data_IF_318321675465
#
_entry.id   IF_318321675465
#
_cell.length_a   1.000
_cell.length_b   1.000
_cell.length_c   1.000
_cell.angle_alpha   90.00
_cell.angle_beta   90.00
_cell.angle_gamma   90.00
#
_symmetry.space_group_name_H-M   'P 1'
#
loop_
_entity.id
_entity.type
_entity.pdbx_description
1 polymer ?
#
# COMPACT_ATOMS: atom_id res chain seq x y z
N UNK A 1 -6.08 2.53 -40.39
CA UNK A 1 -5.35 1.89 -39.53
C UNK A 1 -4.28 1.73 -39.18
N UNK A 2 -3.57 2.40 -39.95
CA UNK A 2 -1.91 3.10 -39.39
C UNK A 2 -2.20 4.28 -38.82
N UNK A 3 -2.77 5.05 -39.31
CA UNK A 3 -3.11 6.42 -38.64
C UNK A 3 -2.96 6.60 -37.20
N UNK A 4 -3.68 5.42 -36.75
CA UNK A 4 -4.49 5.12 -35.17
C UNK A 4 -3.27 4.32 -34.71
N UNK A 5 -2.55 3.90 -35.64
CA UNK A 5 -1.26 3.18 -34.68
C UNK A 5 0.11 4.07 -34.74
N UNK A 6 0.34 4.84 -35.49
CA UNK A 6 1.12 6.38 -35.62
C UNK A 6 0.95 7.13 -34.63
N UNK A 7 -1.07 7.74 -34.52
CA UNK A 7 -1.00 8.69 -33.39
C UNK A 7 -0.61 7.54 -31.57
N UNK A 8 -1.32 6.16 -31.65
CA UNK A 8 -0.83 5.86 -30.36
C UNK A 8 1.16 5.88 -30.43
N UNK A 9 2.06 5.46 -31.33
CA UNK A 9 3.19 5.14 -30.90
C UNK A 9 3.97 6.94 -30.84
N UNK A 10 3.19 7.91 -31.84
CA UNK A 10 3.77 8.88 -31.19
C UNK A 10 2.91 9.72 -30.33
N UNK A 11 2.00 9.30 -29.84
CA UNK A 11 2.05 9.65 -27.87
C UNK A 11 2.66 8.47 -27.02
N UNK A 12 3.18 7.67 -27.42
CA UNK A 12 4.36 6.83 -26.62
C UNK A 12 6.14 7.73 -27.01
N UNK A 13 5.97 7.93 -27.69
CA UNK A 13 7.29 9.15 -27.78
C UNK A 13 7.47 10.49 -27.20
N UNK A 14 5.92 11.05 -27.08
CA UNK A 14 5.59 11.75 -26.48
C UNK A 14 5.53 11.68 -24.81
N UNK A 15 5.65 10.61 -24.66
CA UNK A 15 5.21 10.04 -23.09
C UNK A 15 6.61 9.66 -22.30
N UNK A 16 7.52 9.95 -22.19
CA UNK A 16 8.76 10.37 -21.53
C UNK A 16 8.88 11.61 -21.22
N UNK A 17 7.62 12.63 -21.31
CA UNK A 17 7.80 13.76 -20.41
C UNK A 17 6.26 13.78 -19.81
N UNK A 18 5.78 12.83 -19.61
CA UNK A 18 4.37 12.79 -18.79
C UNK A 18 4.10 12.45 -17.29
N UNK A 19 3.25 12.79 -16.63
CA UNK A 19 2.94 12.64 -14.96
C UNK A 19 3.02 11.46 -14.66
N UNK A 20 3.70 10.90 -15.66
CA UNK A 20 3.92 8.83 -15.00
C UNK A 20 4.60 8.78 -13.78
N UNK A 21 5.15 9.61 -12.92
CA UNK A 21 5.31 9.15 -11.06
C UNK A 21 4.91 10.61 -10.75
N UNK A 22 4.03 10.34 -10.39
CA UNK A 22 3.57 11.96 -9.14
C UNK A 22 4.40 11.47 -8.24
N UNK A 23 5.18 12.40 -8.07
CA UNK A 23 6.76 12.07 -6.70
C UNK A 23 5.49 11.27 -5.93
N UNK A 24 6.01 10.77 -4.67
CA UNK A 24 5.72 10.61 -3.23
C UNK A 24 5.31 11.72 -2.24
N UNK A 25 4.26 11.75 -1.93
CA UNK A 25 3.29 12.88 -1.73
C UNK A 25 3.14 12.41 -0.10
N UNK A 26 3.21 13.21 1.09
CA UNK A 26 2.63 12.59 2.56
C UNK A 26 1.68 13.50 2.86
N UNK A 27 0.33 12.22 2.13
CA UNK A 27 -0.49 12.50 2.54
C UNK A 27 -1.15 12.09 3.49
N UNK A 28 -2.15 13.03 4.76
CA UNK A 28 -2.54 12.06 5.83
C UNK A 28 -2.54 10.76 6.14
N UNK A 29 -3.35 10.24 5.19
CA UNK A 29 -3.27 8.69 5.12
C UNK A 29 -2.12 8.08 5.43
N UNK A 30 -1.05 8.56 4.21
CA UNK A 30 0.27 8.05 4.26
C UNK A 30 0.73 8.15 5.05
N UNK A 31 1.06 9.57 5.98
CA UNK A 31 1.78 9.76 7.39
C UNK A 31 1.27 8.72 8.39
N UNK A 32 -0.01 8.25 8.47
CA UNK A 32 -0.43 7.78 9.50
C UNK A 32 0.08 6.12 9.25
N UNK A 33 0.10 5.73 8.09
CA UNK A 33 0.07 4.33 7.92
C UNK A 33 1.77 4.71 7.87
N UNK A 34 3.08 5.46 7.65
CA UNK A 34 3.82 5.66 8.12
C UNK A 34 4.45 5.24 9.72
N UNK A 35 3.48 5.96 10.80
CA UNK A 35 3.42 5.97 11.87
C UNK A 35 3.11 4.43 12.44
N UNK A 36 1.90 3.76 11.90
CA UNK A 36 1.47 2.19 12.04
C UNK A 36 2.59 1.25 12.04
N UNK A 37 3.38 1.60 11.13
CA UNK A 37 4.66 0.48 10.60
C UNK A 37 5.56 1.09 11.41
N UNK A 38 6.16 2.05 11.90
CA UNK A 38 6.97 2.51 12.41
C UNK A 38 7.16 2.23 13.92
N UNK A 39 5.93 2.42 14.40
CA UNK A 39 5.61 1.66 15.73
C UNK A 39 5.31 0.00 15.96
N UNK A 40 5.10 -0.07 15.05
CA UNK A 40 5.05 -2.03 14.66
C UNK A 40 6.46 -2.56 14.64
N UNK A 41 7.55 -1.42 14.70
CA UNK A 41 8.70 -1.97 14.48
C UNK A 41 9.55 -1.95 15.69
N UNK A 42 9.36 -0.68 16.47
CA UNK A 42 9.82 -0.20 17.78
C UNK A 42 9.20 -1.43 18.51
N UNK A 43 8.19 -1.85 18.57
CA UNK A 43 7.39 -1.92 19.70
C UNK A 43 6.93 -3.96 19.53
N UNK A 44 7.88 -4.30 18.59
CA UNK A 44 7.15 -5.52 18.06
C UNK A 44 5.78 -6.17 17.58
N UNK A 45 5.25 -7.47 17.48
CA UNK A 45 4.25 -8.11 17.89
C UNK A 45 3.22 -7.60 16.15
N UNK A 46 2.24 -7.77 16.12
CA UNK A 46 1.13 -7.72 14.64
C UNK A 46 0.57 -5.97 15.03
N UNK A 47 0.35 -5.20 14.11
CA UNK A 47 0.09 -4.35 13.30
C UNK A 47 -1.14 -4.50 12.14
N UNK A 48 -2.48 -3.70 11.80
CA UNK A 48 -3.24 -3.75 10.95
C UNK A 48 -3.58 -2.40 10.13
N UNK A 49 -3.11 -2.01 9.17
CA UNK A 49 -3.57 -0.90 8.37
C UNK A 49 -4.09 -0.90 6.78
N UNK A 50 -5.30 -0.94 7.24
CA UNK A 50 -6.90 -1.31 6.22
C UNK A 50 -7.48 -0.36 5.93
N UNK A 51 -8.10 -0.45 4.41
CA UNK A 51 -8.85 0.81 4.30
C UNK A 51 -8.88 0.39 2.70
N UNK A 52 -9.54 1.75 1.87
CA UNK A 52 -10.36 1.95 0.68
C UNK A 52 -9.00 1.30 -0.43
N UNK A 53 -9.45 1.01 -1.43
CA UNK A 53 -8.67 0.95 -2.90
C UNK A 53 -8.46 2.48 -3.54
N UNK A 54 -7.21 2.73 -3.35
CA UNK A 54 -6.81 3.72 -4.14
C UNK A 54 -6.27 4.95 -3.41
N UNK A 55 -6.10 4.50 -1.99
CA UNK A 55 -5.90 5.79 -0.76
C UNK A 55 -4.63 6.05 -0.35
N UNK A 56 -3.19 5.27 -1.21
CA UNK A 56 -2.03 5.61 -1.17
C UNK A 56 -1.42 4.08 -0.42
N UNK A 57 -2.23 3.42 -0.03
CA UNK A 57 -1.30 2.46 1.12
C UNK A 57 -0.36 1.97 0.60
N UNK A 58 0.25 0.87 -0.51
CA UNK A 58 0.96 0.49 -1.30
C UNK A 58 2.42 1.45 -1.27
N UNK A 59 1.92 3.12 -1.73
CA UNK A 59 3.03 3.88 -1.55
C UNK A 59 3.50 3.97 -0.36
N UNK A 60 2.73 4.43 0.78
CA UNK A 60 3.59 4.46 1.75
C UNK A 60 3.91 3.41 2.64
N UNK A 61 3.91 2.62 2.72
CA UNK A 61 4.59 0.95 2.13
C UNK A 61 6.09 1.10 1.98
N UNK A 62 5.95 1.30 0.24
CA UNK A 62 7.06 1.34 -0.49
C UNK A 62 8.11 2.44 0.18
N UNK A 63 7.25 3.98 0.46
CA UNK A 63 8.27 4.92 1.32
C UNK A 63 8.90 4.36 2.81
N UNK A 64 8.35 3.80 3.18
CA UNK A 64 8.68 3.67 4.35
C UNK A 64 10.07 2.69 4.26
N UNK A 65 9.97 1.67 3.37
CA UNK A 65 11.33 0.63 3.18
C UNK A 65 12.49 1.40 2.46
N UNK A 66 12.36 2.47 1.49
CA UNK A 66 13.04 2.89 0.99
C UNK A 66 13.84 4.18 1.72
N UNK A 67 13.16 4.41 2.96
CA UNK A 67 13.66 4.78 4.17
C UNK A 67 14.71 4.01 4.81
N UNK A 68 13.91 2.68 5.14
CA UNK A 68 14.08 2.19 6.41
C UNK A 68 15.04 0.42 5.37
N UNK A 69 15.71 0.71 4.78
CA UNK A 69 16.05 -0.66 4.00
C UNK A 69 17.17 -1.72 3.92
N UNK A 70 17.68 -1.21 5.47
CA UNK A 70 18.53 -2.23 6.46
C UNK A 70 17.28 -3.29 7.32
N UNK A 71 15.87 -2.69 8.24
CA UNK A 71 15.48 -3.26 9.08
C UNK A 71 14.01 -3.43 8.83
N UNK A 72 13.73 -3.11 7.29
CA UNK A 72 12.22 -3.42 7.00
C UNK A 72 12.66 -4.44 5.83
N UNK A 73 11.67 -5.22 5.08
CA UNK A 73 11.22 -6.09 4.12
C UNK A 73 9.54 -6.05 3.85
N UNK A 74 9.42 -5.65 2.46
CA UNK A 74 8.25 -5.31 2.27
C UNK A 74 7.67 -6.56 0.96
N UNK A 75 6.59 -6.96 1.21
CA UNK A 75 6.36 -8.53 0.37
C UNK A 75 4.72 -8.05 0.20
N UNK A 76 4.49 -8.14 -1.04
CA UNK A 76 3.08 -7.92 -1.84
C UNK A 76 2.43 -9.24 -2.11
N UNK A 77 1.01 -9.42 -1.67
CA UNK A 77 0.15 -10.98 -1.62
C UNK A 77 -0.48 -10.61 -2.38
N UNK A 78 -0.63 -11.91 -3.35
CA UNK A 78 -1.54 -12.08 -4.25
C UNK A 78 -2.07 -13.43 -4.46
N UNK A 79 -2.96 -13.56 -5.06
CA UNK A 79 -4.00 -14.97 -4.45
C UNK A 79 -3.70 -16.32 -5.41
N UNK A 80 -1.95 -16.31 -5.74
CA UNK A 80 -1.11 -17.44 -6.10
C UNK A 80 -0.55 -17.50 -4.81
N UNK A 81 -0.15 -16.81 -3.69
CA UNK A 81 0.46 -17.19 -3.08
C UNK A 81 -0.30 -17.36 -1.37
N UNK A 82 -1.27 -18.51 -1.95
CA UNK A 82 -2.32 -18.67 -1.16
C UNK A 82 -1.51 -19.95 0.03
N UNK A 83 -0.38 -20.60 0.11
CA UNK A 83 -0.12 -21.29 1.01
C UNK A 83 1.56 -21.03 1.95
N UNK A 84 1.04 -21.54 2.83
CA UNK A 84 2.35 -21.22 3.99
C UNK A 84 4.21 -21.54 3.20
N UNK A 85 4.06 -22.41 2.16
CA UNK A 85 5.53 -22.93 1.70
C UNK A 85 5.90 -21.67 0.60
N UNK A 86 4.43 -21.00 0.07
CA UNK A 86 4.75 -20.22 -1.12
C UNK A 86 5.10 -18.57 -0.29
N UNK A 87 4.57 -18.38 1.06
CA UNK A 87 5.10 -17.25 1.44
C UNK A 87 6.87 -17.05 1.96
N UNK A 88 6.53 -18.04 2.75
CA UNK A 88 7.98 -18.60 3.43
C UNK A 88 8.83 -18.67 2.38
N UNK A 89 8.88 -19.26 1.16
CA UNK A 89 9.79 -18.88 0.40
C UNK A 89 9.75 -17.77 -0.61
N UNK A 90 9.10 -16.95 -0.65
CA UNK A 90 8.96 -15.71 -0.84
C UNK A 90 9.99 -14.33 -0.13
N UNK A 91 9.59 -15.27 1.23
CA UNK A 91 10.63 -14.24 2.46
C UNK A 91 11.79 -14.75 2.39
N UNK A 92 12.06 -16.00 2.21
CA UNK A 92 13.17 -16.79 2.07
C UNK A 92 14.50 -15.86 0.91
N UNK A 93 13.34 -15.44 0.19
CA UNK A 93 14.46 -15.15 -0.97
C UNK A 93 14.46 -13.40 -1.25
N UNK A 94 13.86 -12.68 -0.63
CA UNK A 94 13.94 -11.70 -0.05
C UNK A 94 15.10 -11.59 1.08
N UNK A 95 15.28 -12.48 1.41
CA UNK A 95 16.34 -12.56 2.88
C UNK A 95 17.72 -13.39 2.28
N UNK A 96 17.80 -13.30 1.07
CA UNK A 96 18.94 -13.96 0.34
C UNK A 96 19.09 -15.67 0.66
N UNK A 97 18.26 -16.24 0.77
CA UNK A 97 18.07 -17.47 1.64
C UNK A 97 17.63 -18.48 0.24
N UNK A 98 18.73 -19.85 -0.30
CA UNK A 98 17.99 -20.84 -0.56
C UNK A 98 16.75 -21.28 -0.38
N UNK A 99 15.70 -21.69 -1.07
CA UNK A 99 14.90 -22.39 -1.15
C UNK A 99 14.58 -23.76 -0.31
N UNK A 100 13.74 -23.65 0.76
CA UNK A 100 13.89 -24.67 2.14
C UNK A 100 12.87 -26.10 0.99
N UNK A 101 13.37 -27.21 1.09
CA UNK A 101 12.67 -28.26 0.93
C UNK A 101 11.79 -28.51 1.92
N UNK A 102 11.71 -28.31 3.11
CA UNK A 102 10.41 -28.05 3.91
C UNK A 102 9.90 -26.82 4.65
N UNK A 103 8.76 -26.31 5.24
CA UNK A 103 8.24 -25.35 5.87
C UNK A 103 8.66 -24.94 7.40
N UNK A 104 9.35 -26.23 7.75
CA UNK A 104 10.56 -26.34 9.15
C UNK A 104 11.46 -25.73 8.89
N UNK A 105 12.32 -25.90 7.81
CA UNK A 105 13.90 -25.76 7.79
C UNK A 105 13.35 -24.27 7.03
N UNK A 106 12.80 -23.69 6.12
CA UNK A 106 12.14 -22.29 6.10
C UNK A 106 12.17 -21.59 6.98
N UNK A 107 11.46 -22.12 7.79
CA UNK A 107 11.00 -21.13 9.13
C UNK A 107 12.17 -20.97 10.01
N UNK A 108 13.07 -21.71 10.44
CA UNK A 108 14.44 -21.96 10.88
C UNK A 108 15.64 -21.01 9.96
N UNK A 109 15.90 -21.49 8.77
CA UNK A 109 16.65 -20.60 8.43
C UNK A 109 16.22 -18.87 8.09
N UNK A 110 15.25 -18.31 8.28
CA UNK A 110 14.54 -17.37 8.50
C UNK A 110 14.63 -16.38 9.46
N UNK A 111 14.31 -17.36 10.72
CA UNK A 111 14.77 -16.80 11.99
C UNK A 111 15.84 -16.79 12.41
N UNK A 112 16.73 -17.19 11.63
CA UNK A 112 18.28 -17.26 12.11
C UNK A 112 19.02 -16.00 10.91
N UNK A 113 18.25 -15.77 9.99
CA UNK A 113 18.23 -14.66 9.30
C UNK A 113 17.89 -12.93 9.46
N UNK A 114 16.84 -13.13 10.60
CA UNK A 114 16.18 -11.72 10.88
C UNK A 114 16.80 -11.29 12.05
N UNK A 115 16.66 -9.47 12.19
CA UNK A 115 17.53 -9.56 13.26
C UNK A 115 16.18 -9.05 14.45
N UNK A 116 16.58 -8.02 15.01
CA UNK A 116 16.31 -7.53 16.34
C UNK A 116 16.01 -5.72 15.78
N UNK A 117 14.71 -5.72 16.06
CA UNK A 117 14.45 -4.27 15.50
C UNK A 117 13.66 -4.73 13.87
N UNK A 118 13.73 -5.72 13.36
CA UNK A 118 13.36 -5.54 12.03
C UNK A 118 11.42 -5.00 11.62
N UNK A 119 11.51 -5.36 11.12
CA UNK A 119 9.83 -5.07 10.30
C UNK A 119 9.14 -5.97 9.33
N UNK A 120 8.54 -6.89 9.03
CA UNK A 120 8.03 -7.46 7.75
C UNK A 120 6.58 -6.39 7.65
N UNK A 121 6.49 -6.64 6.37
CA UNK A 121 5.39 -5.10 5.44
C UNK A 121 4.71 -6.83 4.59
N UNK A 122 3.63 -6.73 4.87
CA UNK A 122 2.74 -7.86 4.18
C UNK A 122 1.54 -6.63 3.25
N UNK A 123 1.72 -6.20 2.71
CA UNK A 123 0.60 -5.36 1.33
C UNK A 123 0.03 -6.45 0.55
N UNK A 124 -1.56 -6.13 0.39
CA UNK A 124 -2.35 -7.05 -0.26
C UNK A 124 -2.71 -8.38 0.79
N UNK A 125 -2.38 -8.25 1.99
CA UNK A 125 -2.84 -8.94 2.85
C UNK A 125 -4.00 -9.49 3.26
N UNK A 126 -5.27 -9.25 2.54
CA UNK A 126 -6.40 -10.07 2.43
C UNK A 126 -5.74 -11.10 1.77
N UNK A 127 -4.96 -11.44 1.24
CA UNK A 127 -5.07 -12.40 0.11
C UNK A 127 -4.29 -14.14 1.18
N UNK A 128 -3.82 -13.69 2.05
CA UNK A 128 -3.36 -14.53 3.28
C UNK A 128 -4.80 -14.93 3.81
N UNK A 129 -4.34 -16.69 4.17
CA UNK A 129 -5.35 -17.35 5.03
C UNK A 129 -4.93 -17.21 6.24
N UNK A 130 -5.48 -17.82 7.29
CA UNK A 130 -5.52 -17.59 8.87
C UNK A 130 -3.99 -18.34 8.97
N UNK A 131 -4.10 -19.36 8.23
CA UNK A 131 -2.86 -20.40 8.71
C UNK A 131 -1.34 -19.77 8.36
N UNK A 132 -1.27 -18.79 7.28
CA UNK A 132 -0.57 -18.59 7.33
C UNK A 132 -0.05 -16.97 8.09
N UNK A 133 -1.32 -16.34 8.55
CA UNK A 133 -0.87 -15.42 9.32
C UNK A 133 -0.45 -15.87 11.14
N UNK A 134 -0.47 -17.30 11.40
CA UNK A 134 -0.02 -17.61 12.39
C UNK A 134 1.03 -18.26 12.32
N UNK A 135 1.70 -18.92 11.08
CA UNK A 135 2.81 -18.88 11.23
C UNK A 135 3.70 -17.80 11.27
N UNK A 136 3.20 -16.89 10.50
CA UNK A 136 3.81 -15.50 10.13
C UNK A 136 4.17 -14.74 11.43
N UNK A 137 3.02 -14.71 12.18
CA UNK A 137 2.95 -14.64 13.72
C UNK A 137 3.88 -15.43 14.90
N UNK A 138 4.71 -16.68 14.21
CA UNK A 138 5.43 -17.22 15.18
C UNK A 138 6.47 -16.83 15.07
N UNK A 139 6.96 -16.15 14.05
CA UNK A 139 8.32 -14.98 14.41
C UNK A 139 8.11 -13.78 14.95
N UNK A 140 7.67 -13.69 15.19
CA UNK A 140 7.35 -12.20 16.36
C UNK A 140 7.32 -12.73 17.62
N UNK A 141 6.70 -13.60 17.78
CA UNK A 141 6.65 -14.88 19.25
C UNK A 141 8.02 -15.01 19.62
N UNK A 142 8.94 -15.78 18.32
CA UNK A 142 9.96 -16.03 18.47
C UNK A 142 11.11 -15.30 19.09
N UNK A 143 10.70 -14.12 18.31
CA UNK A 143 11.59 -12.83 18.93
C UNK A 143 11.58 -12.13 20.39
N UNK A 144 10.08 -12.40 20.76
CA UNK A 144 9.58 -11.64 21.85
C UNK A 144 9.84 -12.65 22.77
N UNK A 145 10.08 -14.13 23.00
CA UNK A 145 10.27 -15.10 23.40
C UNK A 145 12.28 -14.49 24.28
N UNK A 146 12.31 -13.87 23.15
CA UNK A 146 14.23 -13.48 23.25
C UNK A 146 14.39 -11.81 24.45
N UNK A 147 13.10 -11.25 24.79
CA UNK A 147 13.52 -9.94 24.69
C UNK A 147 14.01 -9.11 23.54
N UNK A 148 13.57 -9.71 22.52
CA UNK A 148 13.99 -8.81 21.26
C UNK A 148 12.80 -8.73 20.74
N UNK A 149 12.15 -7.77 19.74
CA UNK A 149 11.15 -7.13 18.77
C UNK A 149 11.50 -7.55 17.14
N UNK A 150 10.29 -7.78 16.57
CA UNK A 150 10.33 -8.20 15.49
C UNK A 150 8.62 -7.91 15.01
N UNK A 151 8.33 -6.46 13.96
CA UNK A 151 7.11 -6.22 13.79
C UNK A 151 6.49 -6.81 13.03
N UNK A 152 5.29 -7.28 13.02
CA UNK A 152 4.48 -7.65 11.57
C UNK A 152 3.64 -6.88 11.17
N UNK A 153 3.62 -5.96 10.23
CA UNK A 153 2.19 -5.35 9.47
C UNK A 153 1.79 -5.85 8.39
N UNK A 154 0.44 -5.77 8.66
CA UNK A 154 -0.65 -5.99 7.22
C UNK A 154 -0.94 -5.10 6.97
N UNK A 155 -1.08 -4.74 5.59
CA UNK A 155 -1.30 -3.44 4.67
C UNK A 155 -2.60 -3.99 4.08
N UNK A 156 -3.58 -3.90 3.48
CA UNK A 156 -4.51 -4.07 2.85
C UNK A 156 -6.14 -3.45 2.86
N UNK A 157 -6.92 -4.34 2.00
CA UNK A 157 -7.94 -3.91 1.73
C UNK A 157 -9.46 -3.60 3.27
N UNK A 158 -10.44 -3.42 3.63
CA UNK A 158 -11.57 -3.59 4.64
C UNK A 158 -11.46 -5.14 5.27
N UNK A 159 -11.67 -6.17 3.83
CA UNK A 159 -11.15 -7.74 4.30
C UNK A 159 -9.85 -8.16 5.18
N UNK A 160 -8.86 -7.43 5.59
CA UNK A 160 -7.98 -7.69 5.78
C UNK A 160 -8.46 -7.87 7.45
N UNK A 161 -8.94 -6.41 8.10
CA UNK A 161 -9.43 -5.95 9.19
C UNK A 161 -10.58 -7.24 9.47
N UNK A 162 -11.53 -7.60 8.91
CA UNK A 162 -12.77 -8.23 8.90
C UNK A 162 -11.78 -9.66 9.35
N UNK A 163 -10.76 -10.33 8.75
CA UNK A 163 -10.10 -11.29 8.97
C UNK A 163 -9.12 -11.21 10.47
N UNK A 164 -8.14 -10.77 10.60
CA UNK A 164 -7.53 -10.22 11.74
C UNK A 164 -8.93 -9.55 12.79
N UNK A 165 -9.64 -9.39 12.96
CA UNK A 165 -10.45 -9.13 13.93
C UNK A 165 -11.85 -9.58 14.64
N UNK A 166 -11.83 -10.85 13.25
CA UNK A 166 -13.29 -11.69 13.76
C UNK A 166 -12.75 -12.24 15.21
N UNK A 167 -14.17 -11.63 15.86
CA UNK A 167 -14.62 -12.84 17.52
C UNK A 167 -14.51 -14.16 17.13
N UNK A 168 -14.67 -14.81 16.12
CA UNK A 168 -14.42 -16.35 16.20
C UNK A 168 -12.92 -17.06 16.82
N UNK A 169 -13.02 -18.20 17.60
CA UNK A 169 -11.90 -18.49 18.54
C UNK A 169 -10.84 -18.71 17.62
N UNK A 170 -10.93 -18.99 16.54
CA UNK A 170 -9.91 -19.55 15.54
C UNK A 170 -8.62 -17.76 15.48
N UNK A 171 -9.46 -16.76 15.25
CA UNK A 171 -9.06 -15.64 15.06
C UNK A 171 -8.69 -14.35 16.33
N UNK A 172 -9.34 -15.38 17.59
CA UNK A 172 -8.82 -14.44 19.40
C UNK A 172 -7.05 -14.58 18.93
N UNK A 173 -6.10 -15.45 18.81
CA UNK A 173 -5.03 -15.41 19.47
C UNK A 173 -4.57 -14.25 18.38
N UNK A 174 -4.88 -14.42 16.97
CA UNK A 174 -4.26 -13.19 16.06
C UNK A 174 -4.84 -11.73 17.27
N UNK A 175 -5.72 -11.61 17.19
CA UNK A 175 -6.97 -10.20 17.90
C UNK A 175 -6.12 -9.90 18.88
N UNK A 176 -5.89 -10.62 20.02
CA UNK A 176 -4.72 -10.16 21.31
C UNK A 176 -3.36 -10.19 21.18
N UNK A 177 -2.57 -10.62 20.15
CA UNK A 177 -1.44 -10.02 19.51
C UNK A 177 -1.38 -8.85 18.77
N UNK A 178 -2.23 -8.09 18.14
CA UNK A 178 -2.60 -7.22 17.37
C UNK A 178 -2.82 -6.19 18.39
N UNK A 179 -1.61 -5.50 18.16
CA UNK A 179 -0.87 -3.91 18.90
C UNK A 179 -1.58 -2.97 18.49
N UNK A 180 -1.71 -2.64 17.22
CA UNK A 180 -2.02 -1.39 16.35
C UNK A 180 -3.65 -2.10 15.60
N UNK A 181 -4.36 -1.79 15.25
CA UNK A 181 -5.09 -2.01 14.40
C UNK A 181 -6.57 -0.49 13.76
N UNK A 182 -5.74 -0.21 12.71
CA UNK A 182 -6.51 1.44 11.81
C UNK A 182 -7.21 1.26 10.56
N UNK A 183 -8.48 1.87 10.48
CA UNK A 183 -8.98 1.51 8.98
C UNK A 183 -8.91 3.01 8.41
N UNK A 184 -8.89 3.05 7.66
CA UNK A 184 -8.59 4.57 6.46
C UNK A 184 -9.69 4.10 5.66
N UNK A 185 -10.23 5.04 5.54
CA UNK A 185 -11.75 5.38 4.55
C UNK A 185 -11.57 6.23 3.30
N UNK A 186 -11.99 6.61 2.19
CA UNK A 186 -11.92 7.61 1.62
C UNK A 186 -12.48 8.50 1.51
N UNK A 187 -12.97 8.80 2.50
CA UNK A 187 -13.79 10.48 3.20
C UNK A 187 -12.83 10.68 3.95
N UNK A 188 -11.68 10.35 4.53
CA UNK A 188 -10.50 11.28 5.26
C UNK A 188 -9.95 11.53 4.64
N UNK A 189 -9.38 11.55 2.86
CA UNK A 189 -8.89 12.29 2.41
C UNK A 189 -9.52 14.15 2.60
N UNK A 190 -7.98 14.66 2.78
CA UNK A 190 -8.54 16.33 3.46
C UNK A 190 -7.71 16.53 1.91
N UNK A 191 -8.35 18.32 1.34
CA UNK A 191 -7.94 19.31 1.40
C UNK A 191 -6.46 19.24 0.85
N UNK A 192 -5.83 19.45 1.72
CA UNK A 192 -3.98 19.59 1.84
C UNK A 192 -3.44 18.06 1.38
N UNK A 193 -4.02 17.10 1.33
CA UNK A 193 -3.89 15.58 0.35
C UNK A 193 -3.74 16.32 -1.17
N UNK A 194 -4.79 16.86 -1.48
CA UNK A 194 -4.95 16.60 -2.93
C UNK A 194 -3.35 18.60 -3.70
N UNK A 195 -3.91 19.19 -2.75
CA UNK A 195 -2.78 20.34 -2.56
C UNK A 195 -1.27 19.66 -2.60
N UNK A 196 -0.71 18.60 -1.73
CA UNK A 196 0.76 18.25 -1.78
C UNK A 196 0.66 17.15 -3.25
N UNK A 197 -0.41 16.61 -3.68
CA UNK A 197 -0.33 15.36 -4.60
C UNK A 197 -0.30 16.52 -6.01
N UNK A 198 -0.88 17.87 -6.45
CA UNK A 198 -1.25 18.72 -7.59
C UNK A 198 -0.54 20.05 -6.98
N UNK A 199 0.63 20.42 -6.92
CA UNK A 199 1.28 21.56 -6.32
C UNK A 199 1.06 22.60 -7.39
N UNK A 200 1.14 21.76 -8.62
CA UNK A 200 1.43 22.91 -10.01
C UNK A 200 -0.59 23.97 -9.88
N UNK A 201 -1.28 23.14 -9.17
CA UNK A 201 -3.01 23.77 -9.32
C UNK A 201 -2.64 24.95 -8.14
N UNK A 202 -1.93 24.59 -6.95
CA UNK A 202 -1.70 25.62 -5.92
C UNK A 202 -1.11 26.76 -6.28
N UNK A 203 0.43 26.79 -7.40
CA UNK A 203 1.32 27.69 -7.85
C UNK A 203 0.03 28.76 -8.48
N UNK A 204 -0.85 27.92 -9.59
CA UNK A 204 -1.69 28.66 -10.69
C UNK A 204 -2.79 29.14 -9.98
N UNK A 205 -3.12 28.87 -8.55
CA UNK A 205 -4.57 29.25 -7.45
C UNK A 205 -6.12 28.87 -8.30
N UNK A 206 -5.21 27.40 -8.61
CA UNK A 206 -6.57 27.32 -9.59
C UNK A 206 -7.38 26.21 -8.54
N UNK A 207 -8.48 27.18 -7.30
CA UNK A 207 -9.29 26.56 -6.66
C UNK A 207 -10.47 25.10 -7.07
N UNK A 208 -10.97 25.32 -8.33
CA UNK A 208 -11.86 25.26 -8.42
C UNK A 208 -11.47 23.75 -9.32
N UNK A 209 -10.44 23.68 -9.37
CA UNK A 209 -10.04 22.22 -9.81
C UNK A 209 -9.11 21.42 -8.91
N UNK A 210 -8.94 22.05 -7.87
CA UNK A 210 -8.33 21.28 -7.04
C UNK A 210 -9.63 20.72 -5.94
N UNK A 211 -10.76 21.67 -6.01
CA UNK A 211 -11.69 21.23 -5.31
C UNK A 211 -12.65 19.99 -6.32
N UNK A 212 -12.62 19.95 -7.16
CA UNK A 212 -13.14 18.97 -8.38
C UNK A 212 -12.67 18.10 -8.42
N UNK A 213 -10.98 17.77 -7.67
CA UNK A 213 -10.11 16.67 -7.77
C UNK A 213 -10.57 16.20 -6.41
N UNK A 214 -11.07 16.96 -5.12
CA UNK A 214 -11.14 16.61 -3.65
C UNK A 214 -12.23 15.49 -3.96
N UNK A 215 -13.03 16.03 -4.57
CA UNK A 215 -14.55 15.50 -5.10
C UNK A 215 -14.38 14.07 -5.86
N UNK A 216 -13.83 14.26 -6.70
CA UNK A 216 -12.97 12.66 -7.17
C UNK A 216 -12.32 11.47 -6.27
N UNK A 217 -11.18 12.47 -5.53
CA UNK A 217 -10.47 11.34 -4.41
C UNK A 217 -11.71 10.70 -3.70
N UNK A 218 -12.93 11.42 -3.37
CA UNK A 218 -13.91 10.46 -2.52
C UNK A 218 -14.91 9.86 -3.26
N UNK A 219 -14.35 9.77 -4.16
CA UNK A 219 -15.26 8.73 -5.03
C UNK A 219 -14.74 6.93 -5.00
N UNK A 220 -15.31 5.87 -5.07
CA UNK A 220 -14.64 4.61 -5.22
C UNK A 220 -13.54 4.70 -6.13
N UNK A 221 -12.98 5.41 -6.46
CA UNK A 221 -11.68 5.56 -7.36
C UNK A 221 -10.37 5.63 -6.19
N UNK A 222 -10.93 6.90 -5.02
CA UNK A 222 -10.21 7.63 -4.43
C UNK A 222 -9.21 7.91 -4.81
N UNK A 223 -8.09 8.35 -4.50
CA UNK A 223 -6.69 9.09 -5.02
C UNK A 223 -6.13 8.74 -5.88
N UNK A 224 -6.51 7.22 -6.58
CA UNK A 224 -5.91 7.04 -7.86
C UNK A 224 -6.79 7.31 -9.09
N UNK A 225 -8.24 7.30 -8.66
CA UNK A 225 -8.87 8.41 -9.64
C UNK A 225 -8.49 9.70 -10.25
N UNK A 226 -8.19 10.52 -9.05
CA UNK A 226 -7.86 11.75 -9.07
C UNK A 226 -6.75 11.98 -9.53
N UNK A 227 -5.28 11.25 -9.31
CA UNK A 227 -3.90 11.48 -9.92
C UNK A 227 -4.00 11.19 -11.60
N UNK A 228 -5.06 9.98 -12.19
CA UNK A 228 -5.40 9.44 -13.15
C UNK A 228 -6.28 10.59 -14.07
N UNK A 229 -7.15 11.07 -13.72
CA UNK A 229 -7.72 12.24 -13.92
C UNK A 229 -6.93 13.53 -14.75
N UNK A 230 -6.36 13.66 -12.83
CA UNK A 230 -5.66 14.88 -13.78
C UNK A 230 -4.16 14.61 -14.50
N UNK A 231 -3.88 13.36 -14.16
CA UNK A 231 -2.53 12.93 -15.46
C UNK A 231 -3.36 13.45 -17.07
N UNK A 232 -4.28 12.08 -17.27
CA UNK A 232 -5.14 12.64 -18.65
C UNK A 232 -5.11 13.78 -19.10
N UNK A 233 -6.00 14.61 -18.16
CA UNK A 233 -5.99 16.21 -18.61
C UNK A 233 -4.78 16.50 -18.78
N UNK A 234 -3.62 16.71 -18.24
CA UNK A 234 -2.59 17.58 -18.46
C UNK A 234 -1.87 16.89 -19.82
N UNK A 235 -2.01 15.47 -19.85
CA UNK A 235 -1.34 15.12 -21.22
C UNK A 235 -2.14 15.14 -22.05
N UNK A 236 -3.46 15.60 -22.28
CA UNK A 236 -4.48 16.51 -23.20
C UNK A 236 -4.27 18.20 -23.27
N UNK A 237 -3.40 18.61 -22.67
CA UNK A 237 -3.04 19.94 -22.60
C UNK A 237 -4.16 20.58 -22.20
N UNK A 238 -5.17 20.28 -21.27
CA UNK A 238 -6.02 20.85 -20.88
C UNK A 238 -6.94 20.08 -18.88
N UNK A 239 -5.97 20.91 -18.52
CA UNK A 239 -6.20 20.67 -17.06
C UNK A 239 -7.09 22.07 -16.21
N UNK A 240 -7.76 22.62 -17.34
CA UNK A 240 -8.47 23.57 -16.72
C UNK A 240 -9.79 23.02 -16.21
N UNK A 241 -10.79 23.37 -15.56
CA UNK A 241 -12.09 22.72 -14.34
C UNK A 241 -12.85 22.35 -15.86
N UNK A 242 -12.97 23.10 -16.85
CA UNK A 242 -14.03 22.15 -17.50
C UNK A 242 -13.12 21.19 -18.46
N UNK A 243 -11.36 21.44 -19.05
CA UNK A 243 -10.89 19.77 -19.17
C UNK A 243 -10.92 18.97 -18.42
N UNK A 244 -10.74 19.38 -16.95
CA UNK A 244 -11.29 17.77 -16.12
C UNK A 244 -12.62 17.81 -16.02
N UNK A 245 -13.40 18.34 -16.20
CA UNK A 245 -14.82 17.63 -16.49
C UNK A 245 -15.29 16.88 -17.34
N UNK A 246 -14.66 17.59 -18.71
CA UNK A 246 -14.41 16.61 -19.82
C UNK A 246 -14.11 15.21 -19.88
N UNK A 247 -12.92 15.24 -18.96
CA UNK A 247 -11.81 14.23 -18.91
C UNK A 247 -12.74 13.19 -18.07
N UNK A 248 -13.28 13.89 -17.09
CA UNK A 248 -13.96 12.65 -16.17
C UNK A 248 -14.95 12.13 -16.52
N UNK A 249 -15.70 12.76 -17.51
CA UNK A 249 -17.25 12.01 -18.53
C UNK A 249 -15.99 10.94 -19.39
N UNK A 250 -15.08 11.18 -20.12
CA UNK A 250 -14.49 10.58 -21.19
C UNK A 250 -14.17 9.12 -20.02
N UNK A 251 -13.45 9.13 -18.77
CA UNK A 251 -13.22 8.03 -17.78
C UNK A 251 -14.38 7.34 -17.33
N UNK A 252 -15.65 7.88 -17.92
CA UNK A 252 -17.03 7.56 -16.76
C UNK A 252 -16.71 7.47 -15.68
N UNK A 253 -15.71 8.35 -15.04
CA UNK A 253 -15.86 8.87 -13.72
C UNK A 253 -17.30 9.42 -12.77
N UNK A 254 -17.65 8.43 -11.76
CA UNK A 254 -19.23 8.99 -10.81
C UNK A 254 -18.38 10.28 -10.13
N UNK A 255 -18.57 11.20 -10.69
CA UNK A 255 -18.29 12.63 -10.21
C UNK A 255 -19.36 13.89 -9.44
#
# INVERSE_FOLDING_TARGET
>A
MFDILESYFGVKEQTELTYREVPYADTSISEEIYDVISVCQIKGGLAVAAGDAGIGKTKAARHYVALHPENSILMTMNPCLINIKAVLNLLADKLNLSPGRSKDALWYAIVQKLKDGMVLIFDEAQHLNLKTIEVLRSFSDYFNDRGQTLGICFIGNLDTVTKMGSQKAEFAQISNRTKQRKTYLRSQIQRSDIEKLFPILVQENKELELDFLLQTARTPQALRGAINLFSNAYDNEDYSYAGLVAMAKFMELEV
#
